data_IF_794205022543
#
_entry.id   IF_794205022543
#
_cell.length_a   1.000
_cell.length_b   1.000
_cell.length_c   1.000
_cell.angle_alpha   90.00
_cell.angle_beta   90.00
_cell.angle_gamma   90.00
#
_symmetry.space_group_name_H-M   'P 1'
#
loop_
_entity.id
_entity.type
_entity.pdbx_description
1 polymer ?
#
# COMPACT_ATOMS: atom_id res chain seq x y z
N UNK A 1 15.63 -2.23 -7.07
CA UNK A 1 16.25 -2.11 -5.54
C UNK A 1 15.64 -3.33 -4.35
N UNK A 2 16.57 -4.08 -3.67
CA UNK A 2 16.89 -4.96 -3.17
C UNK A 2 16.33 -4.98 -1.53
N UNK A 3 16.12 -3.56 -1.32
CA UNK A 3 15.86 -3.16 0.16
C UNK A 3 14.47 -2.23 0.33
N UNK A 4 13.65 -2.42 -0.40
CA UNK A 4 12.38 -1.37 -0.56
C UNK A 4 11.04 -2.23 0.26
N UNK A 5 11.29 -3.23 0.59
CA UNK A 5 9.83 -4.04 0.62
C UNK A 5 10.86 -4.74 1.61
N UNK A 6 10.26 -4.51 2.71
CA UNK A 6 10.59 -5.38 4.37
C UNK A 6 9.23 -6.11 4.12
N UNK A 7 9.67 -7.23 4.46
CA UNK A 7 8.29 -8.13 4.93
C UNK A 7 8.11 -8.17 6.37
N UNK A 8 6.82 -7.27 6.19
CA UNK A 8 5.83 -7.86 7.94
C UNK A 8 6.51 -8.82 8.74
N UNK A 9 6.42 -10.05 7.65
CA UNK A 9 6.31 -11.15 8.85
C UNK A 9 7.62 -12.06 9.28
N UNK A 10 8.43 -11.61 8.33
CA UNK A 10 10.12 -11.47 9.09
C UNK A 10 10.43 -10.82 10.38
N UNK A 11 9.96 -9.03 9.84
CA UNK A 11 10.37 -8.80 11.29
C UNK A 11 9.63 -8.95 12.56
N UNK A 12 8.41 -9.12 12.50
CA UNK A 12 7.73 -10.40 13.77
C UNK A 12 8.34 -11.43 13.95
N UNK A 13 8.38 -12.62 13.16
CA UNK A 13 9.09 -13.05 13.30
C UNK A 13 10.61 -13.32 14.29
N UNK A 14 11.55 -12.18 13.66
CA UNK A 14 12.57 -11.84 14.32
C UNK A 14 11.98 -11.18 15.63
N UNK A 15 11.20 -10.57 16.22
CA UNK A 15 11.16 -10.02 17.39
C UNK A 15 10.75 -10.95 18.30
N UNK A 16 9.64 -11.80 18.03
CA UNK A 16 9.33 -12.72 18.79
C UNK A 16 10.48 -14.16 19.24
N UNK A 17 11.19 -14.09 18.22
CA UNK A 17 12.83 -14.92 18.16
C UNK A 17 13.49 -14.19 19.56
N UNK A 18 13.67 -13.34 19.22
CA UNK A 18 14.12 -12.12 20.78
C UNK A 18 13.62 -11.87 21.91
N UNK A 19 12.10 -11.98 22.13
CA UNK A 19 11.53 -11.82 23.09
C UNK A 19 11.72 -13.47 23.54
N UNK A 20 11.60 -14.69 23.08
CA UNK A 20 12.01 -15.81 23.47
C UNK A 20 13.27 -15.97 24.09
N UNK A 21 14.50 -15.42 23.38
CA UNK A 21 15.47 -15.57 23.86
C UNK A 21 15.90 -15.12 25.04
N UNK A 22 15.29 -13.64 25.34
CA UNK A 22 15.40 -12.39 26.56
C UNK A 22 14.69 -13.04 27.48
N UNK A 23 13.37 -14.00 27.35
CA UNK A 23 12.67 -14.83 28.38
C UNK A 23 13.59 -15.55 29.10
N UNK A 24 14.32 -16.29 27.97
CA UNK A 24 15.27 -17.46 28.67
C UNK A 24 16.47 -17.34 29.57
N UNK A 25 16.95 -16.23 28.90
CA UNK A 25 17.92 -16.21 29.36
C UNK A 25 18.07 -14.51 30.23
N UNK A 26 17.48 -13.94 30.24
CA UNK A 26 17.17 -12.55 31.84
C UNK A 26 15.62 -12.51 32.02
N UNK A 27 14.28 -13.89 32.40
CA UNK A 27 13.62 -13.98 33.12
C UNK A 27 13.24 -12.91 33.78
N UNK A 28 14.15 -12.31 34.53
CA UNK A 28 13.67 -11.52 35.85
C UNK A 28 13.55 -9.99 35.45
N UNK A 29 14.62 -9.36 34.44
CA UNK A 29 14.68 -7.97 33.45
C UNK A 29 13.55 -7.96 33.06
N UNK A 30 13.14 -6.53 33.11
CA UNK A 30 12.05 -5.62 32.24
C UNK A 30 12.75 -5.89 31.22
N UNK A 31 13.69 -6.31 30.42
CA UNK A 31 13.81 -5.97 28.98
C UNK A 31 13.07 -7.36 28.15
N UNK A 32 12.60 -8.10 29.06
CA UNK A 32 11.40 -9.40 28.36
C UNK A 32 9.77 -8.42 27.96
N UNK A 33 9.70 -8.03 28.87
CA UNK A 33 8.61 -6.88 28.74
C UNK A 33 8.77 -5.96 27.64
N UNK A 34 9.69 -5.12 27.26
CA UNK A 34 10.19 -4.46 25.93
C UNK A 34 10.32 -5.08 25.15
N UNK A 35 10.73 -6.24 24.80
CA UNK A 35 10.49 -7.03 23.57
C UNK A 35 9.44 -7.58 23.30
N UNK A 36 8.15 -7.80 24.39
CA UNK A 36 6.55 -8.00 24.00
C UNK A 36 6.24 -7.34 23.24
N UNK A 37 6.41 -5.98 23.82
CA UNK A 37 6.27 -4.61 23.23
C UNK A 37 6.76 -4.73 22.10
N UNK A 38 7.56 -4.51 21.19
CA UNK A 38 8.18 -4.48 20.36
C UNK A 38 7.47 -5.33 18.96
N UNK A 39 7.14 -6.28 20.14
CA UNK A 39 6.52 -7.45 19.03
C UNK A 39 4.62 -7.26 18.63
N UNK A 40 4.77 -6.62 19.57
CA UNK A 40 3.03 -6.12 19.59
C UNK A 40 3.35 -4.69 18.62
N UNK A 41 3.76 -4.21 18.85
CA UNK A 41 4.25 -2.39 17.90
C UNK A 41 4.58 -3.19 16.33
N UNK A 42 5.15 -4.31 16.49
CA UNK A 42 5.62 -4.50 14.72
C UNK A 42 4.24 -5.31 13.80
N UNK A 43 3.10 -5.71 14.68
CA UNK A 43 2.17 -6.37 14.36
C UNK A 43 0.99 -5.00 14.01
N UNK A 44 1.04 -4.29 14.92
CA UNK A 44 0.10 -3.08 14.81
C UNK A 44 0.48 -2.21 13.15
N UNK A 45 2.05 -1.79 13.66
CA UNK A 45 2.52 -1.21 12.05
C UNK A 45 2.22 -2.61 10.55
N UNK A 46 2.38 -3.66 10.76
CA UNK A 46 2.28 -4.25 10.03
C UNK A 46 0.74 -4.70 9.33
N UNK A 47 -0.21 -4.13 10.26
CA UNK A 47 -1.88 -3.89 9.76
C UNK A 47 -2.03 -2.72 9.37
N UNK A 48 -1.75 -1.55 9.98
CA UNK A 48 -1.48 -0.23 9.40
C UNK A 48 -1.13 0.05 8.12
N UNK A 49 0.25 -0.46 7.56
CA UNK A 49 0.57 -0.58 6.17
C UNK A 49 0.10 -1.96 5.34
N UNK A 50 -0.93 -2.60 5.73
CA UNK A 50 -1.86 -3.06 4.84
C UNK A 50 -3.09 -2.47 4.78
N UNK A 51 -3.16 -1.75 5.83
CA UNK A 51 -4.79 -0.69 5.53
C UNK A 51 -3.80 0.82 4.33
N UNK A 52 -3.14 0.75 4.67
CA UNK A 52 -2.63 1.79 3.61
C UNK A 52 -2.31 1.29 2.53
N UNK A 53 -2.09 0.30 2.01
CA UNK A 53 -1.70 -0.43 1.09
C UNK A 53 -2.76 -0.52 -0.03
N UNK A 54 -4.17 -0.39 0.76
CA UNK A 54 -5.71 -0.85 0.14
C UNK A 54 -5.36 0.45 -1.37
N UNK A 55 -5.60 -0.05 -2.44
CA UNK A 55 -5.54 0.55 -3.53
C UNK A 55 -7.05 1.72 -3.61
N UNK A 56 -6.62 2.80 -3.40
CA UNK A 56 -7.68 4.20 -3.65
C UNK A 56 -8.66 4.13 -5.05
N UNK A 57 -9.61 2.83 -4.99
CA UNK A 57 -10.52 2.81 -5.92
C UNK A 57 -11.41 3.52 -6.02
N UNK A 58 -11.69 5.03 -5.25
CA UNK A 58 -12.10 5.83 -5.87
C UNK A 58 -11.50 6.74 -6.97
N UNK A 59 -10.54 6.85 -7.10
CA UNK A 59 -9.58 7.38 -7.17
C UNK A 59 -9.64 6.71 -9.45
N UNK A 60 -9.76 5.95 -9.19
CA UNK A 60 -9.61 4.82 -10.03
C UNK A 60 -10.82 5.32 -11.30
N UNK A 61 -12.07 5.05 -10.29
CA UNK A 61 -13.82 5.73 -10.74
C UNK A 61 -13.08 7.29 -11.58
N UNK A 62 -12.84 7.96 -10.55
CA UNK A 62 -12.80 9.43 -11.18
C UNK A 62 -11.92 9.67 -12.65
N UNK A 63 -10.54 9.22 -12.36
CA UNK A 63 -9.77 8.69 -13.57
C UNK A 63 -10.41 8.48 -15.14
N UNK A 64 -11.18 7.48 -14.18
CA UNK A 64 -12.21 6.91 -15.60
C UNK A 64 -12.57 7.11 -16.13
N UNK A 65 -14.52 7.95 -15.52
CA UNK A 65 -15.15 9.13 -15.83
C UNK A 65 -14.52 10.03 -16.39
N UNK A 66 -13.48 10.60 -16.35
CA UNK A 66 -12.42 11.64 -16.67
C UNK A 66 -12.45 11.39 -17.78
N UNK A 67 -11.86 10.27 -18.31
CA UNK A 67 -11.01 9.57 -19.84
C UNK A 67 -12.34 9.28 -20.39
N UNK A 68 -13.46 8.83 -20.33
CA UNK A 68 -14.84 8.72 -21.12
C UNK A 68 -15.33 9.80 -21.31
N UNK A 69 -15.06 10.68 -20.13
CA UNK A 69 -15.74 12.21 -21.05
C UNK A 69 -15.04 12.94 -22.03
N UNK A 70 -13.58 12.47 -22.13
CA UNK A 70 -12.69 13.48 -22.77
C UNK A 70 -13.19 12.09 -24.07
N UNK A 71 -13.21 11.15 -24.27
CA UNK A 71 -13.74 10.37 -25.23
C UNK A 71 -15.14 10.62 -25.80
N UNK A 72 -15.78 11.24 -25.34
CA UNK A 72 -17.39 11.59 -25.28
C UNK A 72 -17.10 12.98 -26.34
N UNK A 73 -16.39 13.55 -25.89
CA UNK A 73 -16.29 15.51 -26.12
C UNK A 73 -15.45 15.00 -27.82
N UNK A 74 -14.24 14.09 -28.03
CA UNK A 74 -13.76 13.96 -28.87
C UNK A 74 -14.86 13.34 -29.90
N UNK A 75 -15.21 12.58 -29.98
CA UNK A 75 -16.45 11.88 -30.71
C UNK A 75 -17.71 13.32 -31.37
N UNK A 76 -17.88 13.68 -30.09
CA UNK A 76 -19.06 14.78 -30.28
C UNK A 76 -18.22 16.05 -31.59
N UNK A 77 -16.95 16.67 -31.00
CA UNK A 77 -16.33 17.10 -32.00
C UNK A 77 -16.20 16.50 -33.37
N UNK A 78 -15.62 15.29 -33.43
CA UNK A 78 -15.27 14.72 -34.89
C UNK A 78 -16.63 14.57 -35.38
N UNK A 79 -17.94 14.32 -34.97
CA UNK A 79 -18.96 14.53 -35.38
C UNK A 79 -19.58 15.68 -36.15
N UNK A 80 -19.27 16.88 -35.32
CA UNK A 80 -19.62 18.89 -35.84
C UNK A 80 -18.49 18.92 -36.67
N UNK A 81 -16.94 18.58 -37.05
CA UNK A 81 -16.75 18.53 -37.79
C UNK A 81 -16.45 18.38 -39.18
N UNK A 82 -17.23 18.70 -40.17
CA UNK A 82 -17.08 17.96 -41.24
C UNK A 82 -15.98 17.87 -41.94
N UNK A 83 -15.15 16.76 -41.99
CA UNK A 83 -13.70 16.27 -42.02
C UNK A 83 -14.11 16.24 -43.66
N UNK A 84 -15.23 16.18 -44.33
CA UNK A 84 -15.20 16.29 -45.73
C UNK A 84 -14.36 17.16 -46.48
N UNK A 85 -14.19 18.65 -45.83
CA UNK A 85 -13.23 19.47 -46.59
C UNK A 85 -11.55 19.12 -46.72
N UNK A 86 -11.27 18.12 -45.96
CA UNK A 86 -9.75 18.19 -45.50
C UNK A 86 -8.98 16.88 -46.87
N UNK A 87 -10.14 16.53 -47.37
CA UNK A 87 -9.27 15.29 -48.40
C UNK A 87 -8.99 16.16 -50.04
N UNK A 88 -8.94 17.01 -49.91
CA UNK A 88 -8.42 18.26 -50.92
C UNK A 88 -7.33 18.46 -51.29
#
# INVERSE_FOLDING_TARGET
>A
MRYRALDPQLIIETAERLEGRIGERFPDAGLRGVAAELVSLSRDLAKAARELETPIWWLRGVIIAAFIAGVAVFLFVGTILPLDRISG
#
